data_IF_952744318626
#
_entry.id   IF_952744318626
#
_cell.length_a   1.000
_cell.length_b   1.000
_cell.length_c   1.000
_cell.angle_alpha   90.00
_cell.angle_beta   90.00
_cell.angle_gamma   90.00
#
_symmetry.space_group_name_H-M   'P 1'
#
loop_
_entity.id
_entity.type
_entity.pdbx_description
1 polymer ?
#
# COMPACT_ATOMS: atom_id res chain seq x y z
N UNK A 1 -9.47 -0.96 -19.56
CA UNK A 1 -10.56 -0.98 -17.89
C UNK A 1 -10.41 -2.33 -17.54
N UNK A 2 -10.45 -2.19 -16.00
CA UNK A 2 -10.09 -3.71 -15.51
C UNK A 2 -11.17 -4.52 -15.48
N UNK A 3 -11.39 -5.83 -16.00
CA UNK A 3 -12.37 -6.48 -16.81
C UNK A 3 -12.32 -7.67 -15.99
N UNK A 4 -13.22 -8.27 -15.51
CA UNK A 4 -13.77 -9.27 -14.78
C UNK A 4 -13.51 -10.64 -15.51
N UNK A 5 -13.32 -11.90 -14.93
CA UNK A 5 -12.79 -13.09 -15.25
C UNK A 5 -14.40 -14.02 -15.29
N UNK A 6 -14.47 -15.05 -16.59
CA UNK A 6 -14.96 -16.16 -16.47
C UNK A 6 -14.79 -17.60 -16.94
N UNK A 7 -15.14 -18.52 -15.61
CA UNK A 7 -14.35 -19.95 -16.15
C UNK A 7 -15.33 -20.19 -17.88
N UNK A 8 -14.65 -20.69 -18.73
CA UNK A 8 -15.04 -20.83 -20.07
C UNK A 8 -16.29 -20.41 -20.90
N UNK A 9 -16.16 -19.09 -20.53
CA UNK A 9 -17.93 -18.57 -20.95
C UNK A 9 -17.53 -18.09 -22.45
N UNK A 10 -18.69 -19.12 -23.62
CA UNK A 10 -18.72 -18.86 -24.78
C UNK A 10 -20.31 -19.10 -24.90
N UNK A 11 -20.61 -17.78 -25.95
CA UNK A 11 -22.58 -18.16 -26.48
C UNK A 11 -22.70 -18.06 -27.74
N UNK A 12 -23.73 -18.33 -28.69
CA UNK A 12 -24.24 -17.54 -29.35
C UNK A 12 -25.30 -16.80 -29.22
N UNK A 13 -24.79 -15.32 -29.17
CA UNK A 13 -25.97 -14.29 -29.55
C UNK A 13 -27.23 -14.72 -30.39
N UNK A 14 -28.71 -14.04 -30.74
CA UNK A 14 -29.66 -14.12 -31.42
C UNK A 14 -29.63 -13.53 -32.63
N UNK A 15 -28.76 -12.72 -32.55
CA UNK A 15 -28.52 -11.71 -33.59
C UNK A 15 -27.09 -11.40 -34.26
N UNK A 16 -26.42 -11.60 -35.47
CA UNK A 16 -25.04 -10.53 -35.94
C UNK A 16 -25.85 -9.15 -35.70
N UNK A 17 -24.81 -8.53 -36.88
CA UNK A 17 -25.33 -7.18 -37.36
C UNK A 17 -24.13 -6.20 -36.30
N UNK A 18 -24.75 -5.00 -36.23
CA UNK A 18 -24.49 -4.07 -34.94
C UNK A 18 -24.84 -3.56 -34.10
N UNK A 19 -25.43 -4.31 -33.61
CA UNK A 19 -25.81 -4.83 -32.31
C UNK A 19 -25.33 -5.28 -31.30
N UNK A 20 -26.22 -4.99 -29.83
CA UNK A 20 -24.81 -5.71 -28.61
C UNK A 20 -25.69 -7.20 -28.70
N UNK A 21 -24.58 -7.85 -28.29
CA UNK A 21 -24.70 -9.09 -27.83
C UNK A 21 -25.25 -9.77 -26.84
N UNK A 22 -27.23 -10.16 -26.82
CA UNK A 22 -28.03 -10.93 -26.68
C UNK A 22 -27.89 -12.27 -26.26
N UNK A 23 -27.65 -12.73 -25.15
CA UNK A 23 -27.10 -14.27 -25.23
C UNK A 23 -28.43 -14.86 -25.77
N UNK A 24 -28.62 -16.14 -26.28
CA UNK A 24 -29.18 -17.24 -26.97
C UNK A 24 -28.74 -18.31 -26.66
N UNK A 25 -27.80 -19.47 -26.69
CA UNK A 25 -27.37 -20.03 -26.48
C UNK A 25 -26.08 -20.41 -25.92
N UNK A 26 -25.40 -21.60 -25.41
CA UNK A 26 -24.01 -21.97 -25.25
C UNK A 26 -23.46 -22.19 -26.28
N UNK A 27 -22.15 -22.22 -26.54
CA UNK A 27 -21.37 -22.84 -27.71
C UNK A 27 -21.04 -24.33 -26.69
N UNK A 28 -21.38 -25.68 -28.06
CA UNK A 28 -21.17 -26.85 -27.48
C UNK A 28 -19.62 -26.42 -26.82
N UNK A 29 -19.52 -27.06 -25.18
CA UNK A 29 -18.62 -27.21 -24.72
C UNK A 29 -17.87 -25.92 -23.75
N UNK A 30 -18.80 -25.03 -24.05
CA UNK A 30 -19.13 -23.76 -23.59
C UNK A 30 -20.28 -23.69 -22.07
N UNK A 31 -20.19 -22.83 -20.83
CA UNK A 31 -20.73 -22.20 -20.24
C UNK A 31 -21.48 -20.87 -20.45
N UNK A 32 -23.06 -21.08 -20.24
CA UNK A 32 -23.61 -19.86 -20.62
C UNK A 32 -22.89 -18.58 -19.71
N UNK A 33 -23.18 -17.07 -19.78
CA UNK A 33 -22.37 -16.22 -18.80
C UNK A 33 -23.35 -16.50 -17.41
N UNK A 34 -24.40 -16.58 -17.45
CA UNK A 34 -25.16 -16.98 -15.83
C UNK A 34 -24.31 -18.60 -15.84
N UNK A 35 -24.47 -19.28 -16.17
CA UNK A 35 -23.59 -20.69 -15.78
C UNK A 35 -21.98 -20.67 -14.86
N UNK A 36 -21.43 -19.69 -16.14
CA UNK A 36 -20.22 -18.98 -15.59
C UNK A 36 -20.11 -18.15 -14.43
N UNK A 37 -21.24 -17.50 -13.68
CA UNK A 37 -21.23 -16.92 -12.86
C UNK A 37 -21.36 -15.08 -13.16
N UNK A 38 -21.46 -14.72 -14.57
CA UNK A 38 -21.79 -13.48 -14.97
C UNK A 38 -22.52 -12.28 -13.66
N UNK A 39 -22.04 -11.53 -14.03
CA UNK A 39 -22.35 -10.11 -12.69
C UNK A 39 -22.53 -9.39 -13.26
N UNK A 40 -23.78 -8.28 -12.83
CA UNK A 40 -24.78 -7.72 -13.37
C UNK A 40 -24.09 -6.18 -13.46
N UNK A 41 -24.05 -5.51 -14.70
CA UNK A 41 -22.97 -4.48 -14.84
C UNK A 41 -21.27 -4.52 -14.76
N UNK A 42 -20.68 -5.51 -14.55
CA UNK A 42 -19.35 -6.38 -14.69
C UNK A 42 -18.87 -5.74 -16.20
N UNK A 43 -17.73 -5.52 -16.18
CA UNK A 43 -17.01 -5.35 -17.65
C UNK A 43 -16.24 -6.38 -17.90
N UNK A 44 -16.72 -7.07 -18.97
CA UNK A 44 -15.78 -8.27 -19.70
C UNK A 44 -14.76 -8.15 -20.67
N UNK A 45 -13.83 -8.45 -21.47
CA UNK A 45 -13.20 -8.54 -21.91
C UNK A 45 -13.88 -9.66 -22.96
N UNK A 46 -14.18 -9.39 -23.91
CA UNK A 46 -14.61 -10.26 -25.04
C UNK A 46 -14.05 -10.34 -26.50
N UNK A 47 -14.26 -11.79 -27.06
CA UNK A 47 -13.92 -11.86 -28.82
C UNK A 47 -15.05 -12.38 -29.51
N UNK A 48 -15.50 -11.78 -30.61
CA UNK A 48 -16.60 -12.22 -31.14
C UNK A 48 -15.67 -12.24 -32.49
N UNK A 49 -16.24 -13.71 -32.96
CA UNK A 49 -15.73 -14.06 -34.22
C UNK A 49 -16.93 -14.97 -35.44
N UNK A 50 -16.67 -14.51 -36.36
CA UNK A 50 -18.12 -15.61 -37.37
C UNK A 50 -17.41 -16.81 -37.66
N UNK A 51 -18.37 -18.07 -37.88
CA UNK A 51 -17.87 -19.53 -38.36
C UNK A 51 -16.59 -19.24 -39.48
N UNK A 52 -16.56 -18.57 -40.32
CA UNK A 52 -15.87 -18.80 -41.30
C UNK A 52 -14.08 -17.82 -40.61
N UNK A 53 -13.99 -17.58 -39.58
CA UNK A 53 -13.21 -16.28 -39.39
C UNK A 53 -13.22 -15.35 -40.11
N UNK A 54 -13.71 -14.80 -40.92
CA UNK A 54 -13.52 -13.77 -41.95
C UNK A 54 -13.98 -12.56 -41.00
N UNK A 55 -14.95 -12.23 -40.39
CA UNK A 55 -15.43 -11.49 -39.55
C UNK A 55 -15.02 -11.05 -37.71
N UNK A 56 -14.11 -10.73 -37.11
CA UNK A 56 -13.48 -10.77 -35.80
C UNK A 56 -14.15 -8.97 -35.17
N UNK A 57 -14.07 -9.17 -34.07
CA UNK A 57 -14.00 -8.04 -33.00
C UNK A 57 -13.31 -7.99 -31.66
N UNK A 58 -12.83 -7.58 -30.78
CA UNK A 58 -12.23 -7.76 -29.65
C UNK A 58 -12.60 -6.42 -28.93
N UNK A 59 -13.09 -6.13 -27.44
CA UNK A 59 -13.53 -5.06 -26.79
C UNK A 59 -13.81 -5.71 -25.31
N UNK A 60 -14.32 -4.25 -24.76
CA UNK A 60 -14.93 -4.47 -23.43
C UNK A 60 -16.59 -4.18 -23.76
N UNK A 61 -16.86 -5.09 -22.53
CA UNK A 61 -18.55 -5.14 -22.42
C UNK A 61 -19.14 -5.51 -21.43
N UNK A 62 -20.37 -4.93 -21.05
CA UNK A 62 -20.55 -4.65 -19.88
C UNK A 62 -21.97 -5.28 -19.75
N UNK A 63 -22.22 -6.64 -19.01
CA UNK A 63 -23.15 -8.02 -18.78
C UNK A 63 -24.26 -7.26 -17.93
N UNK A 64 -25.48 -7.40 -18.68
CA UNK A 64 -26.87 -7.32 -18.06
C UNK A 64 -27.66 -8.55 -17.34
N UNK A 65 -27.25 -8.72 -16.33
CA UNK A 65 -27.84 -10.13 -16.35
C UNK A 65 -29.70 -10.48 -16.08
N UNK A 66 -30.36 -9.11 -16.37
CA UNK A 66 -31.58 -9.25 -16.16
C UNK A 66 -32.23 -9.32 -17.83
N UNK A 67 -30.79 -8.97 -18.41
CA UNK A 67 -31.71 -8.98 -20.21
C UNK A 67 -31.29 -9.95 -20.84
N UNK A 68 -29.75 -10.40 -20.13
CA UNK A 68 -29.01 -11.41 -21.34
C UNK A 68 -28.34 -10.31 -22.01
N UNK A 69 -27.86 -9.54 -21.95
CA UNK A 69 -27.07 -8.69 -23.05
C UNK A 69 -25.43 -8.33 -22.50
N UNK A 70 -24.99 -8.65 -23.24
CA UNK A 70 -23.45 -7.88 -23.15
C UNK A 70 -23.03 -7.15 -24.01
N UNK A 71 -23.53 -5.16 -23.58
CA UNK A 71 -23.32 -4.52 -24.43
C UNK A 71 -21.75 -3.66 -24.51
N UNK A 72 -21.74 -3.94 -25.87
CA UNK A 72 -20.07 -3.80 -26.28
C UNK A 72 -20.07 -2.42 -25.86
N UNK A 73 -19.47 -1.99 -24.73
CA UNK A 73 -19.24 -0.73 -24.41
C UNK A 73 -17.77 0.28 -25.31
N UNK A 74 -16.93 -0.77 -25.26
CA UNK A 74 -15.90 -0.51 -26.34
C UNK A 74 -15.27 -1.43 -27.50
N UNK A 75 -14.85 -1.31 -28.39
CA UNK A 75 -14.25 -2.19 -29.10
C UNK A 75 -12.39 -1.65 -29.39
N UNK A 76 -12.06 -2.64 -29.63
CA UNK A 76 -10.46 -2.06 -29.11
C UNK A 76 -9.95 -2.41 -30.79
N UNK A 77 -10.58 -3.67 -31.22
CA UNK A 77 -9.97 -4.04 -32.32
C UNK A 77 -11.24 -5.08 -33.32
N UNK A 78 -11.04 -4.97 -34.55
CA UNK A 78 -11.52 -5.89 -35.66
C UNK A 78 -10.84 -5.98 -36.75
N UNK A 79 -11.84 -6.89 -37.40
CA UNK A 79 -11.08 -7.12 -39.20
C UNK A 79 -11.00 -6.27 -40.10
N UNK A 80 -12.13 -4.93 -39.57
CA UNK A 80 -12.35 -4.04 -40.78
C UNK A 80 -10.94 -3.33 -40.11
N UNK A 81 -10.20 -2.99 -39.38
CA UNK A 81 -9.10 -2.42 -39.13
C UNK A 81 -9.58 -0.94 -38.24
N UNK A 82 -10.71 -1.13 -37.49
CA UNK A 82 -11.53 0.46 -37.19
C UNK A 82 -11.47 -0.03 -35.59
N UNK A 83 -12.07 0.68 -34.81
CA UNK A 83 -12.53 0.59 -33.18
C UNK A 83 -14.11 0.81 -33.57
N UNK A 84 -14.98 0.66 -34.23
CA UNK A 84 -16.17 0.81 -34.80
C UNK A 84 -16.73 -0.62 -34.15
N UNK A 85 -17.72 -0.69 -34.28
CA UNK A 85 -18.91 -2.29 -33.85
C UNK A 85 -18.69 -2.76 -35.67
N UNK A 86 -18.60 -3.89 -36.11
CA UNK A 86 -18.04 -4.18 -36.72
C UNK A 86 -19.51 -4.80 -37.41
N UNK A 87 -19.87 -4.83 -38.58
CA UNK A 87 -21.44 -5.86 -39.09
C UNK A 87 -21.11 -7.20 -39.07
N UNK A 88 -21.51 -7.90 -38.47
CA UNK A 88 -21.24 -9.16 -38.48
C UNK A 88 -22.51 -9.60 -39.34
N UNK A 89 -22.01 -10.70 -40.48
CA UNK A 89 -23.40 -10.99 -41.67
C UNK A 89 -24.21 -12.19 -41.26
N UNK A 90 -23.38 -13.05 -40.07
CA UNK A 90 -24.50 -13.59 -39.20
C UNK A 90 -24.02 -13.67 -37.65
N UNK A 91 -24.87 -14.71 -37.05
CA UNK A 91 -24.81 -14.31 -35.59
C UNK A 91 -23.33 -14.94 -35.22
N UNK A 92 -22.56 -14.43 -34.61
CA UNK A 92 -20.90 -14.71 -33.98
C UNK A 92 -21.29 -15.63 -33.16
N UNK A 93 -19.92 -16.27 -33.03
CA UNK A 93 -19.96 -17.23 -31.56
C UNK A 93 -19.08 -15.87 -30.69
N UNK A 94 -19.33 -15.29 -29.60
CA UNK A 94 -18.64 -14.64 -28.44
C UNK A 94 -18.02 -15.12 -26.73
N UNK A 95 -17.28 -15.09 -27.08
CA UNK A 95 -16.13 -15.93 -26.00
C UNK A 95 -15.56 -14.56 -25.19
N UNK A 96 -15.78 -15.04 -23.56
CA UNK A 96 -15.47 -13.88 -22.49
C UNK A 96 -13.70 -14.47 -22.59
N UNK A 97 -12.94 -13.37 -22.74
CA UNK A 97 -10.86 -13.95 -22.70
C UNK A 97 -10.52 -13.00 -22.04
N UNK A 98 -9.32 -13.38 -21.22
CA UNK A 98 -8.05 -13.02 -20.92
C UNK A 98 -7.52 -11.98 -21.52
N UNK A 99 -7.46 -10.71 -21.80
CA UNK A 99 -6.35 -10.14 -23.03
C UNK A 99 -5.06 -9.59 -22.35
N UNK A 100 -4.38 -9.15 -22.87
CA UNK A 100 -3.00 -8.78 -22.66
C UNK A 100 -3.04 -7.60 -21.36
N UNK A 101 -3.83 -7.14 -21.87
CA UNK A 101 -4.36 -5.79 -20.36
C UNK A 101 -4.75 -6.37 -19.65
N UNK A 102 -5.30 -7.24 -19.25
CA UNK A 102 -6.20 -8.00 -18.08
C UNK A 102 -4.97 -9.16 -17.44
N UNK A 103 -3.97 -9.42 -17.90
CA UNK A 103 -2.84 -10.17 -17.37
C UNK A 103 -1.86 -8.99 -16.87
N UNK A 104 -1.55 -9.51 -15.56
CA UNK A 104 0.03 -8.83 -15.52
C UNK A 104 1.11 -9.61 -15.96
N UNK A 105 1.90 -8.30 -16.25
CA UNK A 105 2.64 -8.50 -16.90
C UNK A 105 3.95 -8.58 -16.25
N UNK A 106 5.21 -9.39 -16.48
CA UNK A 106 6.42 -9.33 -15.37
C UNK A 106 7.48 -9.07 -16.45
N UNK A 107 7.25 -9.04 -17.44
CA UNK A 107 8.06 -8.24 -18.73
C UNK A 107 8.60 -6.95 -19.40
N UNK A 108 7.46 -6.29 -18.38
CA UNK A 108 7.16 -4.63 -18.32
C UNK A 108 6.96 -4.38 -17.09
N UNK A 109 7.38 -2.96 -17.30
CA UNK A 109 6.97 -2.11 -15.43
C UNK A 109 5.40 -2.32 -15.43
N UNK A 110 5.16 -2.79 -14.61
CA UNK A 110 3.82 -3.07 -14.39
C UNK A 110 2.87 -1.53 -14.20
N UNK A 111 2.05 -1.34 -15.32
CA UNK A 111 1.34 0.05 -15.26
C UNK A 111 0.04 -0.24 -13.78
N UNK A 112 0.51 -0.66 -12.92
CA UNK A 112 -0.31 -0.35 -11.70
C UNK A 112 -0.47 0.95 -11.14
N UNK A 113 -1.80 1.45 -11.01
CA UNK A 113 -2.55 2.27 -10.84
C UNK A 113 -1.74 2.95 -9.22
N UNK A 114 -1.96 3.83 -9.10
CA UNK A 114 -1.05 4.58 -7.84
C UNK A 114 -2.12 3.28 -6.85
N UNK A 115 -3.34 3.46 -6.60
CA UNK A 115 -4.33 2.66 -6.10
C UNK A 115 -4.27 1.57 -5.72
N UNK A 116 -3.55 0.25 -6.93
CA UNK A 116 -3.12 -0.82 -7.04
C UNK A 116 -1.49 -0.91 -5.96
N UNK A 117 -1.16 0.03 -6.56
CA UNK A 117 0.41 0.13 -5.50
C UNK A 117 -0.02 0.12 -4.12
N UNK A 118 -0.75 1.25 -3.86
CA UNK A 118 -1.41 1.15 -2.24
C UNK A 118 -1.79 0.00 -1.20
N UNK A 119 -3.01 -0.32 -2.08
CA UNK A 119 -3.54 -1.55 -1.83
C UNK A 119 -2.29 -3.06 -1.55
N UNK A 120 -1.72 -3.36 -2.60
CA UNK A 120 -0.63 -4.22 -2.73
C UNK A 120 0.21 -4.19 -1.13
N UNK A 121 0.75 -2.71 -1.02
CA UNK A 121 1.38 -2.38 0.31
C UNK A 121 1.22 -2.31 1.22
N UNK A 122 -0.35 -2.40 0.78
CA UNK A 122 -1.50 -2.49 2.85
C UNK A 122 -1.85 -3.69 2.78
N UNK A 123 -2.10 -4.46 1.54
CA UNK A 123 -1.65 -6.46 1.84
C UNK A 123 -0.82 -6.88 2.24
N UNK A 124 0.48 -6.54 1.72
CA UNK A 124 1.66 -7.09 2.33
C UNK A 124 2.17 -6.14 3.97
N UNK A 125 0.98 -5.59 4.42
CA UNK A 125 1.69 -4.83 5.45
C UNK A 125 3.05 -3.91 5.53
N UNK A 126 2.93 -3.56 4.72
CA UNK A 126 4.41 -2.74 4.22
C UNK A 126 4.24 -1.59 4.87
N UNK A 127 5.02 -1.24 5.72
CA UNK A 127 5.40 0.03 6.87
C UNK A 127 6.81 0.53 7.22
N UNK A 128 7.20 1.56 6.76
CA UNK A 128 8.68 1.53 7.50
C UNK A 128 9.07 3.20 7.74
N UNK A 129 9.44 3.74 8.18
CA UNK A 129 10.00 5.17 8.46
C UNK A 129 11.61 5.27 8.82
N UNK A 130 11.46 6.54 8.99
CA UNK A 130 13.24 7.06 8.98
C UNK A 130 13.62 8.58 9.37
N UNK A 131 13.21 8.68 10.30
CA UNK A 131 13.26 10.59 11.19
C UNK A 131 14.41 10.65 11.51
N UNK A 132 14.95 12.23 12.11
CA UNK A 132 16.37 12.68 12.58
C UNK A 132 15.78 14.13 12.81
N UNK A 133 16.86 14.57 13.91
CA UNK A 133 16.21 16.18 14.31
C UNK A 133 16.85 17.06 13.40
N UNK A 134 17.45 16.83 12.64
CA UNK A 134 18.07 18.25 11.34
C UNK A 134 18.67 19.34 12.05
N UNK A 135 20.22 19.01 12.51
CA UNK A 135 20.71 20.34 13.28
C UNK A 135 19.87 20.66 14.39
N UNK A 136 18.55 20.55 14.88
CA UNK A 136 18.17 21.73 15.65
C UNK A 136 17.87 20.68 16.95
N UNK A 137 18.71 21.38 18.22
CA UNK A 137 19.02 20.94 19.54
C UNK A 137 17.82 21.15 20.19
N UNK A 138 17.37 20.38 21.16
CA UNK A 138 15.83 20.19 21.85
C UNK A 138 16.61 20.63 23.32
N UNK A 139 16.90 21.98 23.80
CA UNK A 139 16.98 22.62 24.85
C UNK A 139 15.85 22.45 25.76
N UNK A 140 16.26 22.69 27.23
CA UNK A 140 15.64 22.47 28.44
C UNK A 140 14.99 21.28 28.61
N UNK A 141 15.64 20.34 28.94
CA UNK A 141 15.01 19.30 29.04
C UNK A 141 15.12 18.71 30.71
N UNK A 142 13.97 18.56 31.26
CA UNK A 142 14.32 18.49 32.49
C UNK A 142 14.94 17.67 33.24
N UNK A 143 15.52 17.75 34.44
CA UNK A 143 16.14 16.59 34.90
C UNK A 143 14.84 15.26 35.33
N UNK A 144 15.56 13.92 35.65
CA UNK A 144 14.73 13.01 36.02
C UNK A 144 13.24 12.93 35.34
N UNK A 145 12.97 13.57 34.23
CA UNK A 145 11.86 13.48 33.68
C UNK A 145 11.93 13.26 32.21
N UNK A 146 11.31 12.17 31.66
CA UNK A 146 10.82 11.19 30.30
C UNK A 146 10.37 12.75 29.10
N UNK A 147 10.96 12.94 28.60
CA UNK A 147 10.70 13.69 27.83
C UNK A 147 10.40 13.52 26.10
N UNK A 148 9.67 13.61 25.79
CA UNK A 148 9.66 13.55 24.44
C UNK A 148 10.71 13.70 23.18
N UNK A 149 10.93 12.96 22.39
CA UNK A 149 11.93 13.18 21.88
C UNK A 149 11.71 14.10 20.00
N UNK A 150 11.87 15.16 19.72
CA UNK A 150 10.91 15.20 18.21
C UNK A 150 11.83 15.56 17.69
N UNK A 151 11.53 14.80 16.48
CA UNK A 151 12.14 14.71 14.91
C UNK A 151 11.50 15.54 13.65
N UNK A 152 12.13 16.60 13.02
CA UNK A 152 11.54 18.11 12.84
C UNK A 152 11.85 17.47 10.95
N UNK A 153 12.60 16.02 10.67
CA UNK A 153 12.99 15.93 9.07
C UNK A 153 12.73 13.73 9.07
N UNK A 154 12.35 13.47 7.72
CA UNK A 154 11.89 12.66 7.67
C UNK A 154 13.10 11.86 6.59
N UNK A 155 14.25 10.73 6.49
CA UNK A 155 14.81 10.27 5.85
C UNK A 155 13.94 9.65 4.68
N UNK A 156 12.75 9.01 4.85
CA UNK A 156 11.58 7.90 4.00
C UNK A 156 10.73 8.31 4.96
N UNK A 157 9.45 7.67 4.66
CA UNK A 157 8.32 7.53 5.27
C UNK A 157 6.99 6.64 4.00
N UNK A 158 7.76 5.52 4.55
CA UNK A 158 6.42 4.76 3.95
C UNK A 158 5.12 5.04 4.06
N UNK A 159 4.17 5.23 3.16
CA UNK A 159 3.02 5.34 3.30
C UNK A 159 2.56 6.24 4.34
N UNK A 160 3.71 7.50 4.60
CA UNK A 160 3.32 8.67 5.09
C UNK A 160 3.00 8.02 6.88
N UNK A 161 3.26 7.46 7.38
CA UNK A 161 3.02 6.40 8.59
C UNK A 161 3.04 7.39 9.83
N UNK A 162 4.56 8.00 9.65
CA UNK A 162 5.03 8.84 11.03
C UNK A 162 4.94 10.51 10.83
N UNK A 163 4.16 10.85 11.77
CA UNK A 163 3.57 12.50 11.90
C UNK A 163 4.61 13.35 12.54
N UNK A 164 5.86 13.31 11.64
CA UNK A 164 7.12 14.69 12.35
C UNK A 164 6.46 16.06 12.45
N UNK A 165 5.54 16.14 11.92
CA UNK A 165 5.20 17.61 12.04
C UNK A 165 4.58 17.69 13.56
N UNK A 166 3.18 17.35 13.96
CA UNK A 166 2.93 17.41 15.05
C UNK A 166 3.22 16.91 16.46
N UNK A 167 3.52 15.38 15.78
CA UNK A 167 3.87 14.91 16.75
C UNK A 167 4.82 13.91 17.54
N UNK A 168 5.52 13.92 16.49
CA UNK A 168 7.18 13.12 16.32
C UNK A 168 6.65 11.34 16.46
N UNK A 169 5.83 10.64 15.96
CA UNK A 169 4.76 9.67 16.27
C UNK A 169 4.82 8.72 14.83
N UNK A 170 5.00 7.27 15.30
CA UNK A 170 4.49 6.30 14.13
C UNK A 170 3.52 5.72 14.34
N UNK A 171 2.54 5.57 13.47
CA UNK A 171 1.35 4.73 13.63
C UNK A 171 1.40 3.94 12.59
N UNK A 172 2.04 2.06 12.59
CA UNK A 172 2.25 1.33 12.00
C UNK A 172 0.77 0.95 11.20
N UNK A 173 1.03 -0.04 10.45
CA UNK A 173 -0.15 -1.33 9.85
C UNK A 173 -0.13 -1.46 11.04
N UNK A 174 -0.90 -2.77 11.04
CA UNK A 174 -1.47 -3.93 11.52
C UNK A 174 -0.41 -4.99 11.32
N UNK A 175 0.71 -5.45 12.31
CA UNK A 175 1.41 -6.85 12.29
C UNK A 175 2.56 -6.48 13.33
N UNK A 176 3.65 -7.10 13.14
CA UNK A 176 4.97 -7.12 14.57
C UNK A 176 6.05 -6.40 13.61
N UNK A 177 6.28 -5.33 14.42
CA UNK A 177 7.28 -4.08 14.20
C UNK A 177 8.36 -4.00 15.02
N UNK A 178 9.47 -3.59 14.55
CA UNK A 178 10.91 -3.18 14.73
C UNK A 178 11.02 -2.04 14.54
N UNK A 179 11.58 -1.53 15.98
CA UNK A 179 11.78 -0.21 16.35
C UNK A 179 12.95 -0.04 16.62
N UNK A 180 13.85 0.93 16.07
CA UNK A 180 15.17 1.03 16.33
C UNK A 180 15.72 2.74 16.70
N UNK A 181 16.14 3.05 17.85
CA UNK A 181 16.21 4.48 18.07
C UNK A 181 17.57 4.78 19.02
N UNK A 182 18.08 6.25 18.76
CA UNK A 182 19.29 6.45 19.69
C UNK A 182 18.82 8.16 19.85
N UNK A 183 19.26 8.23 20.64
CA UNK A 183 19.25 9.91 21.10
C UNK A 183 20.57 10.25 21.88
N UNK A 184 21.32 11.76 21.00
CA UNK A 184 22.34 11.70 21.68
C UNK A 184 22.21 12.68 22.78
N UNK A 185 22.80 13.12 24.06
CA UNK A 185 22.25 14.27 25.08
C UNK A 185 23.39 14.83 26.03
N UNK A 186 23.79 16.28 26.17
CA UNK A 186 24.53 16.59 26.74
C UNK A 186 23.79 17.44 28.04
N UNK A 187 24.38 17.56 28.82
CA UNK A 187 23.87 18.09 30.17
C UNK A 187 25.39 18.35 31.08
N UNK A 188 24.62 18.46 32.44
CA UNK A 188 25.54 18.65 33.51
C UNK A 188 25.51 17.28 34.46
N UNK A 189 26.55 16.38 34.51
CA UNK A 189 26.33 15.23 35.55
C UNK A 189 27.73 14.57 35.83
N UNK A 190 28.02 14.05 36.78
CA UNK A 190 28.72 12.98 36.86
C UNK A 190 29.18 11.58 35.84
N UNK A 191 30.16 11.23 35.85
CA UNK A 191 29.86 9.97 35.28
C UNK A 191 29.67 8.80 35.49
N UNK A 192 28.93 7.83 35.40
CA UNK A 192 27.69 6.83 35.38
C UNK A 192 26.27 6.77 35.64
N UNK A 193 26.02 8.02 34.92
CA UNK A 193 24.78 8.64 34.91
C UNK A 193 24.40 7.56 33.57
N UNK A 194 22.98 7.58 33.92
CA UNK A 194 22.01 6.74 33.44
C UNK A 194 21.08 7.68 32.15
N UNK A 195 21.61 7.22 31.20
CA UNK A 195 20.57 7.88 29.75
C UNK A 195 19.98 7.10 29.19
N UNK A 196 18.41 6.75 29.53
CA UNK A 196 17.07 6.04 29.16
C UNK A 196 16.19 6.99 28.20
N UNK A 197 16.44 5.62 26.82
CA UNK A 197 15.58 5.99 25.88
C UNK A 197 14.77 4.58 25.90
N UNK A 198 13.17 5.20 25.59
CA UNK A 198 12.30 4.78 26.06
C UNK A 198 11.44 4.78 24.99
N UNK A 199 10.83 3.66 24.40
CA UNK A 199 9.59 3.63 23.73
C UNK A 199 8.51 3.36 23.95
N UNK A 200 7.21 5.16 24.10
CA UNK A 200 5.88 4.87 24.78
C UNK A 200 5.21 4.33 23.33
N UNK A 201 3.76 3.38 24.00
CA UNK A 201 3.07 3.03 23.31
C UNK A 201 1.95 3.55 23.65
N UNK A 202 1.63 4.22 22.36
CA UNK A 202 -0.24 4.79 22.91
C UNK A 202 -0.26 5.91 24.46
N UNK A 203 0.71 6.24 24.34
CA UNK A 203 1.45 7.54 25.83
C UNK A 203 1.72 6.56 26.90
N UNK A 204 2.08 5.70 26.73
CA UNK A 204 2.82 5.07 28.14
C UNK A 204 3.47 4.40 27.91
N UNK A 205 4.75 4.47 28.63
CA UNK A 205 6.24 3.99 28.64
C UNK A 205 6.28 2.68 28.43
N UNK A 206 6.50 1.89 27.49
CA UNK A 206 6.81 0.27 27.21
C UNK A 206 7.69 -0.58 27.11
N UNK A 207 8.68 0.03 26.59
CA UNK A 207 10.01 -0.83 26.22
C UNK A 207 11.47 0.25 26.99
N UNK A 208 12.13 0.30 27.13
CA UNK A 208 13.30 1.16 27.50
C UNK A 208 14.88 0.15 27.12
N UNK A 209 15.78 1.00 26.81
CA UNK A 209 17.13 0.75 26.86
C UNK A 209 18.23 1.69 27.53
N UNK A 210 18.77 1.57 28.52
CA UNK A 210 19.33 2.42 29.05
C UNK A 210 21.36 2.04 29.13
N UNK A 211 21.68 3.39 29.17
CA UNK A 211 23.47 3.23 29.13
C UNK A 211 23.97 3.80 30.44
N UNK A 212 24.48 3.44 31.44
CA UNK A 212 25.41 4.63 32.31
C UNK A 212 26.90 5.30 31.18
N UNK A 213 26.68 6.48 31.07
CA UNK A 213 27.89 7.24 30.61
C UNK A 213 29.28 6.87 31.10
N UNK A 214 29.99 6.18 30.26
CA UNK A 214 31.22 6.26 30.89
C UNK A 214 32.16 7.78 30.99
N UNK A 215 31.45 8.68 30.28
CA UNK A 215 31.74 10.40 30.66
C UNK A 215 30.87 11.31 30.94
N UNK A 216 31.72 12.23 31.81
CA UNK A 216 30.51 13.18 32.38
C UNK A 216 30.32 14.31 31.23
N UNK A 217 28.89 14.64 31.47
CA UNK A 217 28.37 15.81 30.72
C UNK A 217 27.62 14.92 29.17
N UNK A 218 27.96 13.67 28.94
CA UNK A 218 27.77 13.68 27.28
C UNK A 218 27.09 12.04 27.38
N UNK A 219 26.47 11.70 26.96
CA UNK A 219 26.38 10.09 26.18
C UNK A 219 25.09 9.96 25.39
N UNK A 220 24.50 8.65 25.05
CA UNK A 220 23.86 8.29 23.92
C UNK A 220 22.61 7.28 24.19
N UNK A 221 21.34 7.36 24.70
CA UNK A 221 20.45 6.68 25.46
C UNK A 221 20.34 5.89 23.64
N UNK A 222 19.64 4.24 23.78
CA UNK A 222 19.82 4.05 22.54
C UNK A 222 18.45 2.95 22.65
N UNK A 223 17.63 2.50 22.32
CA UNK A 223 16.24 1.43 22.36
C UNK A 223 16.16 0.66 21.00
N UNK A 224 16.50 -0.88 20.45
CA UNK A 224 15.72 -1.60 19.72
C UNK A 224 14.41 -2.68 20.78
N UNK A 225 13.11 -2.47 20.00
CA UNK A 225 12.36 -3.28 20.30
C UNK A 225 11.55 -3.81 19.56
N UNK A 226 10.97 -5.25 19.34
CA UNK A 226 9.64 -5.44 18.38
C UNK A 226 8.27 -5.55 19.29
N UNK A 227 7.42 -5.51 18.75
CA UNK A 227 5.89 -5.63 19.16
C UNK A 227 4.83 -5.90 18.71
N UNK A 228 3.65 -6.53 18.81
CA UNK A 228 2.90 -6.37 18.04
C UNK A 228 1.72 -5.25 17.79
N UNK A 229 1.99 -4.81 16.92
CA UNK A 229 1.01 -3.28 16.46
C UNK A 229 -0.13 -4.12 15.82
N UNK A 230 -1.48 -3.55 16.04
CA UNK A 230 -3.14 -3.69 16.17
C UNK A 230 -3.37 -2.57 14.90
N UNK A 231 -2.69 -1.63 14.17
CA UNK A 231 -3.41 -0.71 12.94
C UNK A 231 -3.40 0.64 13.42
N UNK A 232 -3.75 0.90 14.40
CA UNK A 232 -3.94 1.89 15.62
C UNK A 232 -3.44 2.61 16.94
N UNK A 233 -2.72 1.53 17.26
CA UNK A 233 -1.13 1.90 18.18
C UNK A 233 -0.29 2.57 17.97
N UNK A 234 -0.08 3.92 17.87
CA UNK A 234 1.00 4.50 18.06
C UNK A 234 2.04 4.68 18.96
N UNK A 235 3.46 4.82 18.27
CA UNK A 235 4.89 4.63 18.94
C UNK A 235 5.69 5.78 18.99
N UNK A 236 5.89 6.82 20.08
CA UNK A 236 6.91 8.10 20.06
C UNK A 236 8.08 7.44 20.90
N UNK A 237 8.92 7.89 20.89
CA UNK A 237 10.37 8.21 21.77
C UNK A 237 10.39 8.97 22.86
N UNK A 238 10.92 8.36 23.85
CA UNK A 238 11.19 9.86 24.74
C UNK A 238 12.47 9.20 25.86
N UNK A 239 12.97 10.48 26.40
CA UNK A 239 14.47 10.24 26.83
C UNK A 239 14.50 11.04 28.25
N UNK A 240 15.38 10.21 29.15
CA UNK A 240 15.58 10.64 30.52
C UNK A 240 17.05 10.56 30.54
N UNK A 241 17.12 11.42 31.53
CA UNK A 241 18.61 11.72 32.33
C UNK A 241 18.55 12.20 33.76
N UNK A 242 19.31 12.39 34.44
CA UNK A 242 19.68 13.19 35.62
C UNK A 242 20.61 13.74 35.64
N UNK A 243 20.56 15.18 35.60
CA UNK A 243 20.96 16.37 35.96
C UNK A 243 21.35 16.95 36.96
N UNK A 244 22.98 17.13 37.43
CA UNK A 244 22.99 18.09 38.57
C UNK A 244 23.07 19.01 38.90
N UNK A 245 22.95 19.93 37.36
CA UNK A 245 22.44 20.95 37.88
C UNK A 245 22.23 21.55 36.24
N UNK A 246 21.19 22.72 36.27
CA UNK A 246 20.54 23.18 35.03
C UNK A 246 19.89 21.77 34.33
N UNK A 247 19.51 22.28 33.07
CA UNK A 247 18.63 21.19 31.95
C UNK A 247 19.38 20.39 31.40
N UNK A 248 19.34 19.32 30.48
CA UNK A 248 19.38 18.82 29.59
C UNK A 248 19.48 19.28 28.44
N UNK A 249 20.20 18.49 27.00
CA UNK A 249 19.55 19.03 25.64
C UNK A 249 19.83 17.57 25.07
N UNK A 250 18.60 17.02 24.10
CA UNK A 250 18.53 16.21 23.02
C UNK A 250 19.54 17.40 22.10
N UNK A 251 20.92 16.40 21.44
CA UNK A 251 21.36 17.08 20.13
C UNK A 251 20.71 16.96 19.25
N UNK A 252 20.83 18.17 17.95
CA UNK A 252 20.45 17.75 17.18
C UNK A 252 20.74 17.31 15.61
N UNK A 253 21.88 16.40 16.32
CA UNK A 253 22.72 15.87 15.33
C UNK A 253 21.71 14.71 14.31
N UNK A 254 22.01 14.54 12.87
CA UNK A 254 21.28 13.72 12.34
C UNK A 254 21.87 12.47 12.67
N UNK A 255 23.31 11.83 12.98
CA UNK A 255 23.61 10.47 12.41
C UNK A 255 23.93 10.21 14.30
N UNK A 256 23.84 10.93 15.14
CA UNK A 256 23.30 10.31 16.43
C UNK A 256 22.22 10.58 17.28
N UNK A 257 21.08 11.51 16.58
CA UNK A 257 19.74 11.83 17.34
C UNK A 257 18.67 11.06 15.86
N UNK A 258 18.13 10.14 16.19
CA UNK A 258 16.99 9.49 15.00
C UNK A 258 16.16 8.57 15.44
N UNK A 259 14.89 8.07 14.80
CA UNK A 259 14.41 6.96 14.90
C UNK A 259 14.00 6.07 13.92
N UNK A 260 14.12 4.93 13.70
CA UNK A 260 13.49 4.25 12.90
C UNK A 260 12.67 3.01 12.80
N UNK A 261 11.74 2.43 12.03
CA UNK A 261 11.09 1.42 12.07
C UNK A 261 10.29 0.70 10.98
N UNK A 262 10.22 -0.36 10.95
CA UNK A 262 9.46 -1.34 9.97
C UNK A 262 8.78 -2.30 10.53
N UNK A 263 7.84 -2.52 9.65
CA UNK A 263 6.94 -4.09 9.90
C UNK A 263 7.77 -4.97 9.56
N UNK A 264 8.15 -5.96 9.63
CA UNK A 264 8.65 -7.77 9.71
C UNK A 264 7.82 -8.42 9.07
#
# INVERSE_FOLDING_TARGET
MASSFLDVCRFNPTAGGTTDWTYSTPVTGYQSPAAAGAVNGAIYSYRAESADLSQWEVGFGAYNTGTGVLSRTTVLFNSAGTTAKINFSAAPQVAVVALAEDLLLFNAAMSLTVAQKAKARSNLSAGAFSAHKNGTDQTGVASGTYTKVTFGTKLYDVDNTFDAVTNSRWTPPAGIVLIDASVWVTGTWPAGTPITAVIYKNGVAFRGGFIDTGLANDGVGSISMTDSANGTDYYELFCQVNTTSGTATFKGNTTWTWIMGTVL
#
